data_IF_738902144284
#
_entry.id   IF_738902144284
#
_cell.length_a   1.000
_cell.length_b   1.000
_cell.length_c   1.000
_cell.angle_alpha   90.00
_cell.angle_beta   90.00
_cell.angle_gamma   90.00
#
_symmetry.space_group_name_H-M   'P 1'
#
loop_
_entity.id
_entity.type
_entity.pdbx_description
1 polymer ?
#
# COMPACT_ATOMS: atom_id res chain seq x y z
N UNK A 1 -5.40 3.66 18.78
CA UNK A 1 -5.16 4.27 17.61
C UNK A 1 -4.69 3.36 16.80
N UNK A 2 -5.03 2.51 15.90
CA UNK A 2 -5.32 1.56 15.22
C UNK A 2 -4.67 2.00 14.04
N UNK A 3 -3.12 1.87 14.00
CA UNK A 3 -2.55 1.93 12.76
C UNK A 3 -2.20 0.58 12.04
N UNK A 4 -2.01 0.05 10.44
CA UNK A 4 -2.03 -1.27 10.10
C UNK A 4 0.08 -1.29 10.23
N UNK A 5 0.66 -2.49 10.53
CA UNK A 5 1.60 -2.45 10.61
C UNK A 5 2.05 -2.24 9.41
N UNK A 6 3.26 -1.85 9.51
CA UNK A 6 4.02 -1.34 7.90
C UNK A 6 4.46 -2.70 6.92
N UNK A 7 4.84 -3.28 7.72
CA UNK A 7 4.88 -4.52 6.90
C UNK A 7 3.46 -5.15 6.03
N UNK A 8 2.36 -4.55 6.63
CA UNK A 8 0.88 -4.91 6.00
C UNK A 8 0.55 -4.03 4.73
N UNK A 9 1.53 -2.67 5.34
CA UNK A 9 1.35 -1.57 3.84
C UNK A 9 2.33 -2.01 3.11
N UNK A 10 2.98 -2.27 3.40
CA UNK A 10 4.01 -2.86 2.09
C UNK A 10 3.38 -3.54 1.35
N UNK A 11 2.63 -4.84 2.04
CA UNK A 11 2.44 -5.87 1.19
C UNK A 11 0.72 -5.12 0.77
N UNK A 12 -0.21 -4.43 0.86
CA UNK A 12 -0.53 -3.62 0.40
C UNK A 12 -0.15 -3.04 -0.89
N UNK A 13 1.12 -2.05 -0.89
CA UNK A 13 1.07 -1.26 -1.77
C UNK A 13 1.91 -2.38 -3.21
N UNK A 14 2.28 -3.37 -2.43
CA UNK A 14 2.70 -4.22 -3.69
C UNK A 14 1.62 -4.60 -3.97
N UNK A 15 0.59 -5.52 -3.48
CA UNK A 15 -0.63 -6.13 -4.50
C UNK A 15 -1.21 -4.98 -4.96
N UNK A 16 -1.40 -4.02 -4.80
CA UNK A 16 -1.89 -2.95 -5.73
C UNK A 16 -1.08 -2.46 -6.60
N UNK A 17 0.17 -2.95 -6.70
CA UNK A 17 0.74 -2.36 -7.95
C UNK A 17 0.56 -3.57 -8.71
N UNK A 18 0.42 -4.91 -8.14
CA UNK A 18 0.83 -5.57 -9.08
C UNK A 18 -0.48 -6.02 -9.75
N UNK A 19 -1.71 -5.87 -9.06
CA UNK A 19 -3.07 -5.67 -9.65
C UNK A 19 -3.35 -5.02 -10.22
N UNK A 20 -3.11 -3.69 -10.27
CA UNK A 20 -3.06 -1.87 -11.25
C UNK A 20 -2.19 -3.02 -12.44
N UNK A 21 -1.22 -3.53 -12.74
CA UNK A 21 -0.88 -3.70 -13.71
C UNK A 21 -1.26 -4.94 -14.57
N UNK A 22 -1.99 -5.58 -13.99
CA UNK A 22 -2.61 -6.69 -14.02
C UNK A 22 -4.00 -6.06 -14.87
N UNK A 23 -4.97 -5.25 -14.38
CA UNK A 23 -6.02 -4.27 -14.46
C UNK A 23 -6.26 -4.35 -16.17
N UNK A 24 -4.97 -3.89 -16.61
CA UNK A 24 -4.49 -3.42 -18.42
C UNK A 24 -4.83 -4.68 -19.60
N UNK A 25 -4.90 -6.19 -18.52
CA UNK A 25 -5.13 -7.56 -19.44
C UNK A 25 -6.69 -7.94 -18.64
N UNK A 26 -7.80 -7.08 -18.36
CA UNK A 26 -8.94 -7.50 -18.17
C UNK A 26 -9.07 -8.54 -17.01
N UNK A 27 -10.53 -8.96 -16.87
CA UNK A 27 -10.52 -9.89 -15.86
C UNK A 27 -11.35 -9.31 -15.06
N UNK A 28 -12.50 -10.26 -14.46
CA UNK A 28 -13.26 -9.02 -13.48
C UNK A 28 -12.40 -9.54 -12.51
N UNK A 29 -12.21 -10.41 -11.51
CA UNK A 29 -11.55 -11.35 -10.71
C UNK A 29 -10.49 -9.71 -10.19
N UNK A 30 -9.66 -9.40 -11.24
CA UNK A 30 -8.55 -8.72 -10.92
C UNK A 30 -9.04 -7.07 -10.62
N UNK A 31 -10.45 -6.54 -11.09
CA UNK A 31 -10.95 -5.31 -10.96
C UNK A 31 -11.65 -5.21 -9.48
N UNK A 32 -11.68 -6.45 -9.21
CA UNK A 32 -12.68 -6.73 -7.66
C UNK A 32 -11.54 -6.56 -6.59
N UNK A 33 -10.77 -7.32 -7.04
CA UNK A 33 -9.52 -7.06 -5.92
C UNK A 33 -8.92 -6.09 -5.82
N UNK A 34 -8.23 -5.14 -6.62
CA UNK A 34 -7.77 -4.32 -6.61
C UNK A 34 -8.68 -2.94 -6.07
N UNK A 35 -10.12 -3.41 -6.14
CA UNK A 35 -10.58 -2.41 -5.21
C UNK A 35 -11.02 -2.70 -4.02
N UNK A 36 -10.23 -3.89 -3.81
CA UNK A 36 -10.55 -4.52 -2.60
C UNK A 36 -9.61 -4.21 -1.71
N UNK A 37 -8.22 -3.56 -2.66
CA UNK A 37 -6.86 -3.89 -1.61
C UNK A 37 -6.79 -1.92 -1.91
N UNK A 38 -7.69 -1.22 -2.65
CA UNK A 38 -8.08 -0.02 -2.63
C UNK A 38 -8.52 0.39 -1.13
N UNK A 39 -9.35 -0.53 -1.22
CA UNK A 39 -10.86 0.24 0.23
C UNK A 39 -9.51 -0.02 1.66
N UNK A 40 -9.31 -1.85 1.78
CA UNK A 40 -8.47 -1.35 2.52
C UNK A 40 -7.22 -0.37 2.65
N UNK A 41 -6.65 0.01 1.68
CA UNK A 41 -5.37 1.05 1.93
C UNK A 41 -6.13 2.17 2.54
N UNK A 42 -7.06 2.73 1.73
CA UNK A 42 -7.97 4.00 2.40
C UNK A 42 -8.24 3.53 3.82
N UNK A 43 -8.64 2.87 3.97
CA UNK A 43 -9.21 2.52 5.66
C UNK A 43 -7.95 2.86 6.75
N UNK A 44 -6.50 1.75 5.76
CA UNK A 44 -5.77 1.45 6.98
C UNK A 44 -4.96 3.03 6.94
N UNK A 45 -4.89 3.81 6.66
CA UNK A 45 -4.41 4.95 6.45
C UNK A 45 -5.51 6.32 6.29
N UNK A 46 -6.61 5.71 6.82
CA UNK A 46 -7.39 6.97 7.13
C UNK A 46 -7.46 7.78 6.17
N UNK A 47 -7.75 7.55 5.23
CA UNK A 47 -7.95 8.18 3.67
C UNK A 47 -9.00 7.90 2.93
N UNK A 48 -9.91 8.73 2.31
CA UNK A 48 -11.09 8.83 1.77
C UNK A 48 -10.59 8.25 -0.18
N UNK A 49 -8.97 8.74 -0.62
CA UNK A 49 -9.34 8.18 -1.57
C UNK A 49 -7.81 7.40 -2.34
N UNK A 50 -7.73 6.86 -3.43
CA UNK A 50 -6.73 5.85 -3.27
C UNK A 50 -5.39 6.95 -3.56
N UNK A 51 -5.48 7.97 -4.27
CA UNK A 51 -4.16 8.78 -4.42
C UNK A 51 -3.84 9.07 -3.24
N UNK A 52 -4.15 9.46 -2.25
CA UNK A 52 -4.28 10.00 -1.00
C UNK A 52 -3.34 8.68 0.24
N UNK A 53 -4.21 7.62 0.12
CA UNK A 53 -3.97 6.05 0.57
C UNK A 53 -2.34 5.88 0.12
N UNK A 54 -2.48 6.13 -0.70
CA UNK A 54 -1.08 5.60 -1.62
C UNK A 54 0.15 6.62 -0.99
N UNK A 55 0.28 8.15 -1.03
CA UNK A 55 0.79 8.74 -0.98
C UNK A 55 1.12 8.09 0.92
N UNK A 56 -0.23 8.14 1.27
CA UNK A 56 0.05 8.28 2.97
C UNK A 56 0.60 6.92 3.69
N UNK A 57 0.22 5.52 2.77
CA UNK A 57 0.95 4.23 3.25
C UNK A 57 2.13 4.37 2.99
N UNK A 58 3.01 4.82 1.66
CA UNK A 58 4.19 5.23 1.88
C UNK A 58 4.94 6.03 2.40
N UNK A 59 4.55 7.15 2.35
CA UNK A 59 5.03 7.61 3.67
C UNK A 59 5.11 6.98 4.95
N UNK A 60 4.27 6.13 5.43
CA UNK A 60 4.60 5.07 6.63
C UNK A 60 5.40 4.53 6.84
N UNK A 61 5.30 3.57 5.23
CA UNK A 61 6.34 2.51 5.21
C UNK A 61 7.81 3.10 5.33
N UNK A 62 7.92 4.08 4.85
CA UNK A 62 9.10 4.28 4.51
C UNK A 62 9.84 4.90 6.12
N UNK A 63 9.09 5.90 6.75
CA UNK A 63 9.12 6.73 8.14
C UNK A 63 9.69 4.92 9.29
N UNK A 64 8.67 3.95 9.02
CA UNK A 64 8.84 3.16 9.67
C UNK A 64 9.98 1.58 9.42
N UNK A 65 10.46 1.67 7.68
CA UNK A 65 11.82 1.50 7.57
C UNK A 65 12.50 1.00 8.02
N UNK A 66 12.96 -0.77 8.22
CA UNK A 66 14.82 -0.22 8.85
C UNK A 66 15.63 0.78 8.29
N UNK A 67 16.32 0.91 9.20
CA UNK A 67 17.31 2.06 8.82
C UNK A 67 18.44 1.59 7.66
N UNK A 68 18.46 0.28 7.17
CA UNK A 68 19.67 0.21 6.57
C UNK A 68 20.52 0.80 5.87
N UNK A 69 20.18 1.77 5.45
CA UNK A 69 21.15 2.86 5.09
C UNK A 69 21.51 3.57 5.74
N UNK A 70 20.91 3.67 7.00
CA UNK A 70 21.39 4.75 8.27
C UNK A 70 21.72 3.63 9.01
N UNK A 71 21.78 2.24 8.92
CA UNK A 71 23.07 1.45 10.02
C UNK A 71 23.97 1.57 9.02
N UNK A 72 24.09 1.22 7.98
CA UNK A 72 25.25 0.99 7.24
C UNK A 72 26.07 2.07 6.74
N UNK A 73 25.83 3.34 6.93
CA UNK A 73 26.60 4.50 6.97
C UNK A 73 27.28 4.58 8.34
N UNK A 74 26.94 3.93 9.33
CA UNK A 74 27.73 3.91 10.72
C UNK A 74 28.86 3.13 10.55
#
# INVERSE_FOLDING_TARGET
MLMAHPAVLEELLRRYEELRTRHGEGGDGVARRLDDVSYTLCVSTGTRDIAAALTAAREQVRRSAPRRDGVLSV
#
